data_IF_759693643051
#
_entry.id   IF_759693643051
#
_cell.length_a   1.000
_cell.length_b   1.000
_cell.length_c   1.000
_cell.angle_alpha   90.00
_cell.angle_beta   90.00
_cell.angle_gamma   90.00
#
_symmetry.space_group_name_H-M   'P 1'
#
loop_
_entity.id
_entity.type
_entity.pdbx_description
1 polymer ?
#
# COMPACT_ATOMS: atom_id res chain seq x y z
N UNK A 1 8.76 -11.88 0.14
CA UNK A 1 7.24 -12.34 0.55
C UNK A 1 7.13 -13.16 1.38
N UNK A 2 5.70 -13.20 1.97
CA UNK A 2 5.63 -14.30 3.37
C UNK A 2 4.07 -14.88 2.78
N UNK A 3 3.68 -15.87 2.65
CA UNK A 3 2.43 -16.58 2.90
C UNK A 3 1.69 -16.07 4.04
N UNK A 4 0.57 -15.20 3.21
CA UNK A 4 -1.01 -15.08 4.24
C UNK A 4 -1.93 -16.27 4.13
N UNK A 5 -2.22 -16.95 5.01
CA UNK A 5 -3.10 -18.22 4.84
C UNK A 5 -5.20 -17.90 4.50
N UNK A 6 -5.31 -16.78 4.26
CA UNK A 6 -6.19 -16.04 4.28
C UNK A 6 -6.80 -16.59 5.79
N UNK A 7 -8.26 -16.10 5.30
CA UNK A 7 -9.21 -16.42 6.69
C UNK A 7 -10.26 -15.24 6.64
N UNK A 8 -10.96 -15.41 7.45
CA UNK A 8 -11.93 -14.64 8.10
C UNK A 8 -11.25 -13.00 9.23
N UNK A 9 -11.26 -11.82 8.96
CA UNK A 9 -11.59 -10.72 9.81
C UNK A 9 -12.05 -9.50 10.03
N UNK A 10 -12.26 -9.06 11.41
CA UNK A 10 -12.86 -7.65 11.16
C UNK A 10 -12.31 -6.49 10.83
N UNK A 11 -12.75 -6.13 9.68
CA UNK A 11 -12.11 -5.00 9.16
C UNK A 11 -12.47 -3.87 9.37
N UNK A 12 -12.15 -2.45 9.44
CA UNK A 12 -12.51 -1.13 10.00
C UNK A 12 -12.21 -1.01 11.46
N UNK A 13 -12.83 0.09 11.79
CA UNK A 13 -13.01 0.78 12.79
C UNK A 13 -14.19 1.13 13.44
N UNK A 14 -14.56 1.13 14.52
CA UNK A 14 -15.68 2.00 15.51
C UNK A 14 -15.19 3.25 16.22
N UNK A 15 -13.74 3.69 16.08
CA UNK A 15 -13.25 4.65 16.69
C UNK A 15 -13.84 5.98 15.74
N UNK A 16 -14.67 6.95 16.83
CA UNK A 16 -15.35 7.91 16.80
C UNK A 16 -14.53 9.31 16.48
N UNK A 17 -13.16 9.09 16.63
CA UNK A 17 -12.16 10.72 16.34
C UNK A 17 -11.53 10.06 15.11
N UNK A 18 -11.56 8.93 14.69
CA UNK A 18 -11.07 9.05 12.82
C UNK A 18 -11.73 10.65 12.17
N UNK A 19 -11.09 10.59 11.01
CA UNK A 19 -11.70 11.80 9.98
C UNK A 19 -13.35 10.60 9.09
N UNK A 20 -14.10 11.28 9.58
CA UNK A 20 -15.33 11.25 8.92
C UNK A 20 -15.38 11.18 7.21
N UNK A 21 -14.81 11.64 6.43
CA UNK A 21 -14.39 11.84 5.00
C UNK A 21 -13.64 10.42 4.69
N UNK A 22 -12.51 9.69 6.10
CA UNK A 22 -11.88 8.67 5.30
C UNK A 22 -12.34 7.36 5.20
N UNK A 23 -13.58 7.30 5.46
CA UNK A 23 -14.48 5.92 5.67
C UNK A 23 -14.36 5.24 5.99
N UNK A 24 -13.21 4.91 7.67
CA UNK A 24 -12.31 3.91 7.91
C UNK A 24 -13.18 2.92 8.48
N UNK A 25 -14.87 3.01 8.89
CA UNK A 25 -16.04 2.25 9.48
C UNK A 25 -16.90 1.93 8.68
N UNK A 26 -17.84 1.34 8.96
CA UNK A 26 -17.88 0.51 10.50
C UNK A 26 -16.68 -0.71 10.62
N UNK A 27 -16.97 -1.44 11.77
CA UNK A 27 -16.70 -2.89 11.27
C UNK A 27 -17.14 -3.37 10.93
N UNK A 28 -16.73 -4.64 9.83
CA UNK A 28 -17.59 -5.62 8.73
C UNK A 28 -16.42 -6.66 9.34
N UNK A 29 -17.04 -7.81 8.89
CA UNK A 29 -16.51 -9.71 8.33
C UNK A 29 -15.99 -9.27 6.94
N UNK A 30 -14.36 -9.34 6.85
CA UNK A 30 -13.77 -9.64 5.47
C UNK A 30 -13.32 -11.33 5.68
N UNK A 31 -13.25 -11.89 4.83
CA UNK A 31 -13.04 -13.00 4.29
C UNK A 31 -12.06 -12.94 2.74
N UNK A 32 -10.78 -13.18 3.48
CA UNK A 32 -9.70 -13.40 2.39
C UNK A 32 -9.52 -14.75 1.63
N UNK A 33 -8.64 -15.08 0.39
CA UNK A 33 -8.13 -16.45 0.01
C UNK A 33 -6.91 -16.03 0.50
N UNK A 34 -6.13 -17.37 0.99
CA UNK A 34 -4.84 -17.01 0.60
C UNK A 34 -3.69 -16.11 -0.09
N UNK A 35 -2.46 -15.45 0.38
CA UNK A 35 -1.78 -14.39 -0.24
C UNK A 35 -1.28 -14.32 -0.18
N UNK A 36 0.45 -14.22 -1.07
CA UNK A 36 1.35 -13.40 -0.60
C UNK A 36 1.49 -12.16 -0.41
N UNK A 37 2.40 -11.09 0.31
CA UNK A 37 2.70 -9.84 0.82
C UNK A 37 4.42 -10.27 0.93
N UNK A 38 4.63 -8.73 0.57
CA UNK A 38 5.82 -8.36 1.24
C UNK A 38 6.77 -8.24 2.52
N UNK A 39 7.73 -8.77 2.98
CA UNK A 39 7.41 -8.10 4.65
C UNK A 39 8.11 -6.73 5.20
N UNK A 40 8.75 -5.95 3.52
CA UNK A 40 8.71 -4.85 3.63
C UNK A 40 8.28 -3.84 2.41
N UNK A 41 8.32 -2.68 2.47
CA UNK A 41 8.21 -1.77 1.44
C UNK A 41 9.05 -1.98 0.38
N UNK A 42 8.84 -1.47 -1.35
CA UNK A 42 9.73 -1.58 -1.92
C UNK A 42 11.09 -0.67 -1.60
N UNK A 43 12.33 -1.15 -2.15
CA UNK A 43 13.40 -0.11 -1.23
C UNK A 43 13.64 0.48 -2.66
N UNK A 44 14.41 1.59 -2.41
CA UNK A 44 15.10 2.51 -3.60
C UNK A 44 16.34 1.65 -3.97
N UNK A 45 16.49 0.50 -3.74
CA UNK A 45 17.65 -0.11 -4.46
C UNK A 45 17.07 -1.57 -5.55
N UNK A 46 15.26 -1.85 -4.74
CA UNK A 46 14.71 -2.72 -5.99
C UNK A 46 14.14 -1.74 -7.03
N UNK A 47 13.76 -0.62 -6.75
CA UNK A 47 13.07 0.06 -7.56
C UNK A 47 14.11 0.57 -8.59
N UNK A 48 15.31 0.90 -8.29
CA UNK A 48 16.49 1.46 -9.05
C UNK A 48 17.05 0.29 -9.83
N UNK A 49 16.61 -0.54 -9.93
CA UNK A 49 16.90 -2.40 -10.23
C UNK A 49 15.79 -2.31 -11.78
N UNK A 50 14.80 -2.16 -11.37
CA UNK A 50 13.30 -2.41 -12.02
C UNK A 50 13.77 -1.13 -13.51
N UNK A 51 14.06 0.26 -12.73
CA UNK A 51 14.46 1.31 -13.84
C UNK A 51 15.25 0.45 -14.80
N UNK A 52 16.80 0.35 -14.19
CA UNK A 52 17.65 -0.16 -14.94
C UNK A 52 17.31 -1.43 -15.79
N UNK A 53 16.47 -2.19 -15.55
CA UNK A 53 16.11 -3.16 -16.42
C UNK A 53 14.69 -2.50 -17.66
N UNK A 54 14.25 -1.69 -17.34
CA UNK A 54 13.04 -1.34 -18.29
C UNK A 54 13.15 -0.43 -19.30
N UNK A 55 13.89 0.72 -18.17
CA UNK A 55 13.84 2.67 -18.24
C UNK A 55 12.90 2.84 -18.33
N UNK A 56 11.93 2.58 -17.33
CA UNK A 56 10.51 3.46 -16.72
C UNK A 56 11.03 5.00 -15.82
N UNK A 57 10.14 5.89 -16.56
CA UNK A 57 9.75 6.66 -16.09
C UNK A 57 8.85 7.01 -15.40
N UNK A 58 8.93 7.65 -14.29
CA UNK A 58 7.98 7.64 -13.22
C UNK A 58 7.09 9.17 -13.79
N UNK A 59 5.81 9.39 -13.10
CA UNK A 59 4.98 10.58 -13.07
C UNK A 59 5.73 11.51 -12.72
N UNK A 60 6.63 11.63 -11.52
CA UNK A 60 7.11 13.05 -11.02
C UNK A 60 8.40 13.53 -11.93
N UNK A 61 8.43 12.63 -12.72
CA UNK A 61 9.79 13.03 -14.15
C UNK A 61 8.88 13.69 -14.90
N UNK A 62 8.01 13.12 -15.32
CA UNK A 62 7.06 13.66 -16.69
C UNK A 62 6.82 14.70 -16.35
N UNK A 63 6.01 14.91 -15.28
CA UNK A 63 5.74 16.50 -14.88
C UNK A 63 6.64 17.22 -14.26
N UNK A 64 7.78 16.82 -14.20
CA UNK A 64 9.03 17.64 -13.89
C UNK A 64 9.05 18.03 -12.06
N UNK A 65 8.15 17.75 -11.39
CA UNK A 65 7.65 18.13 -9.78
C UNK A 65 7.22 16.86 -9.03
N UNK A 66 7.07 17.44 -7.89
CA UNK A 66 6.46 16.09 -6.95
C UNK A 66 6.69 17.11 -5.73
N UNK A 67 5.87 16.62 -4.79
CA UNK A 67 5.52 17.31 -3.27
C UNK A 67 7.27 17.37 -2.34
N UNK A 68 7.40 17.92 -1.48
CA UNK A 68 8.74 18.13 -0.66
C UNK A 68 8.12 18.64 0.56
N UNK A 69 8.29 18.48 1.73
CA UNK A 69 8.01 19.02 3.08
C UNK A 69 9.36 19.90 3.59
N UNK A 70 8.88 21.18 3.94
CA UNK A 70 9.49 22.45 4.73
C UNK A 70 9.54 22.62 6.13
#
# INVERSE_FOLDING_TARGET
MIKVAGGQFLMGTEYRRGFPLDGEGPIREVGLDPFYIDATTVTNKQFQAFIDATGFQTEAERFGWTFVFH
#
